data_IF_443437050336
#
_entry.id   IF_443437050336
#
_cell.length_a   1.000
_cell.length_b   1.000
_cell.length_c   1.000
_cell.angle_alpha   90.00
_cell.angle_beta   90.00
_cell.angle_gamma   90.00
#
_symmetry.space_group_name_H-M   'P 1'
#
loop_
_entity.id
_entity.type
_entity.pdbx_description
1 polymer ?
#
# COMPACT_ATOMS: atom_id res chain seq x y z
N UNK A 1 -38.63 7.99 28.24
CA UNK A 1 -38.25 9.46 27.82
C UNK A 1 -37.22 8.81 26.97
N UNK A 2 -37.40 9.12 25.51
CA UNK A 2 -36.55 7.80 24.45
C UNK A 2 -35.75 9.15 23.79
N UNK A 3 -34.49 9.18 24.27
CA UNK A 3 -33.45 9.98 23.21
C UNK A 3 -33.03 9.26 21.96
N UNK A 4 -33.42 10.44 20.58
CA UNK A 4 -33.81 10.02 19.62
C UNK A 4 -32.04 9.92 18.96
N UNK A 5 -31.91 9.09 18.57
CA UNK A 5 -30.21 8.79 17.71
C UNK A 5 -30.32 9.67 17.03
N UNK A 6 -28.94 10.36 16.73
CA UNK A 6 -29.12 11.12 15.34
C UNK A 6 -29.17 10.27 14.04
N UNK A 7 -29.82 10.24 12.62
CA UNK A 7 -29.62 9.74 11.27
C UNK A 7 -28.71 10.16 10.85
N UNK A 8 -27.74 9.18 10.23
CA UNK A 8 -26.73 9.04 9.48
C UNK A 8 -26.99 9.81 8.49
N UNK A 9 -25.47 10.60 8.15
CA UNK A 9 -25.75 11.04 6.83
C UNK A 9 -26.01 10.22 5.85
N UNK A 10 -26.77 10.72 4.75
CA UNK A 10 -26.96 10.22 3.34
C UNK A 10 -25.61 9.84 2.82
N UNK A 11 -25.34 8.69 2.25
CA UNK A 11 -24.38 8.56 1.54
C UNK A 11 -24.41 9.48 -0.32
N UNK A 12 -22.83 9.79 -0.73
CA UNK A 12 -22.95 10.82 -2.06
C UNK A 12 -23.52 10.44 -3.12
N UNK A 13 -24.78 11.07 -3.65
CA UNK A 13 -25.19 10.81 -4.69
C UNK A 13 -24.41 9.90 -5.55
N UNK A 14 -24.96 8.88 -6.42
CA UNK A 14 -24.48 8.13 -7.66
C UNK A 14 -23.66 8.80 -8.40
N UNK A 15 -23.93 9.93 -8.62
CA UNK A 15 -23.84 10.91 -9.84
C UNK A 15 -22.52 11.31 -9.14
N UNK A 16 -22.18 12.10 -8.04
CA UNK A 16 -20.62 12.12 -8.08
C UNK A 16 -19.96 11.03 -8.04
N UNK A 17 -20.02 10.03 -7.24
CA UNK A 17 -19.43 8.77 -7.72
C UNK A 17 -19.07 8.22 -9.39
N UNK A 18 -19.96 8.69 -10.18
CA UNK A 18 -19.37 8.71 -11.51
C UNK A 18 -18.32 9.86 -12.10
N UNK A 19 -18.58 10.81 -11.29
CA UNK A 19 -18.10 12.25 -12.27
C UNK A 19 -16.82 11.52 -11.68
N UNK A 20 -16.61 11.53 -10.29
CA UNK A 20 -14.30 10.78 -9.90
C UNK A 20 -14.36 9.92 -10.92
N UNK A 21 -14.82 8.50 -11.16
CA UNK A 21 -14.31 7.49 -12.12
C UNK A 21 -14.51 8.45 -13.48
N UNK A 22 -14.90 9.38 -14.05
CA UNK A 22 -14.96 9.60 -15.64
C UNK A 22 -14.18 10.44 -15.59
N UNK A 23 -13.83 11.00 -14.25
CA UNK A 23 -12.65 12.26 -14.38
C UNK A 23 -11.21 11.77 -14.23
N UNK A 24 -10.72 10.51 -13.70
CA UNK A 24 -9.78 10.00 -13.87
C UNK A 24 -9.32 9.02 -14.84
N UNK A 25 -10.91 8.33 -15.44
CA UNK A 25 -10.58 7.50 -16.69
C UNK A 25 -10.15 9.11 -18.28
N UNK A 26 -10.63 10.26 -17.83
CA UNK A 26 -10.57 11.22 -19.08
C UNK A 26 -9.13 11.54 -19.05
N UNK A 27 -9.14 12.54 -17.75
CA UNK A 27 -7.44 13.02 -17.57
C UNK A 27 -6.29 12.20 -17.25
N UNK A 28 -6.24 10.85 -16.46
CA UNK A 28 -5.15 9.88 -16.10
C UNK A 28 -5.14 9.25 -18.11
N UNK A 29 -5.88 8.93 -18.43
CA UNK A 29 -5.95 8.10 -19.85
C UNK A 29 -5.11 9.08 -21.15
N UNK A 30 -5.80 10.43 -20.90
CA UNK A 30 -5.78 11.63 -21.63
C UNK A 30 -4.02 12.07 -21.51
N UNK A 31 -3.34 11.49 -20.45
CA UNK A 31 -2.00 12.45 -20.02
C UNK A 31 -1.08 11.18 -20.47
N UNK A 32 -1.48 9.96 -20.43
CA UNK A 32 -0.74 8.59 -20.88
C UNK A 32 -0.85 8.51 -22.26
N UNK A 33 -2.08 8.77 -23.29
CA UNK A 33 -2.51 8.83 -24.55
C UNK A 33 -1.36 9.92 -25.10
N UNK A 34 -1.37 10.98 -24.72
CA UNK A 34 -0.40 12.59 -25.05
C UNK A 34 1.24 11.84 -25.31
N UNK A 35 1.63 10.74 -24.71
CA UNK A 35 2.89 10.36 -24.29
C UNK A 35 2.91 8.97 -25.00
N UNK A 36 2.00 8.68 -25.85
CA UNK A 36 2.21 6.88 -26.54
C UNK A 36 3.50 6.83 -27.50
N UNK A 37 3.68 7.72 -27.95
CA UNK A 37 4.98 7.69 -28.80
C UNK A 37 5.91 7.64 -28.01
N UNK A 38 6.21 8.67 -27.10
CA UNK A 38 7.71 8.14 -26.33
C UNK A 38 7.36 6.84 -25.48
N UNK A 39 6.54 6.54 -25.00
CA UNK A 39 6.25 5.10 -24.15
C UNK A 39 6.57 4.15 -25.37
N UNK A 40 6.02 4.11 -25.95
CA UNK A 40 6.60 2.90 -27.32
C UNK A 40 7.77 3.10 -27.29
N UNK A 41 8.33 4.13 -27.95
CA UNK A 41 9.71 4.49 -27.88
C UNK A 41 10.78 3.92 -26.73
N UNK A 42 10.11 4.17 -25.65
CA UNK A 42 10.75 4.01 -24.11
C UNK A 42 10.86 2.28 -24.49
N UNK A 43 9.57 1.63 -24.40
CA UNK A 43 9.45 0.07 -24.05
C UNK A 43 10.70 -0.51 -25.54
N UNK A 44 11.05 0.40 -26.48
CA UNK A 44 11.52 0.01 -27.79
C UNK A 44 13.37 -0.46 -27.79
N UNK A 45 13.57 0.29 -26.28
CA UNK A 45 14.84 0.87 -26.27
C UNK A 45 15.69 -0.03 -25.28
N UNK A 46 16.81 -1.18 -25.91
CA UNK A 46 17.30 -1.65 -24.69
C UNK A 46 17.90 -1.26 -23.81
N UNK A 47 18.17 -0.08 -23.81
CA UNK A 47 18.85 0.61 -22.22
C UNK A 47 17.71 0.87 -21.42
N UNK A 48 17.19 1.07 -21.61
CA UNK A 48 15.94 1.10 -20.57
C UNK A 48 15.03 -0.64 -20.15
N UNK A 49 15.54 -1.33 -20.55
CA UNK A 49 15.04 -2.56 -20.44
C UNK A 49 15.79 -3.29 -19.25
N UNK A 50 17.00 -2.46 -19.19
CA UNK A 50 18.07 -2.25 -17.37
C UNK A 50 17.86 -1.43 -16.66
N UNK A 51 16.88 -0.51 -16.98
CA UNK A 51 15.93 0.12 -16.00
C UNK A 51 15.44 -0.25 -15.17
N UNK A 52 15.37 -1.49 -14.49
CA UNK A 52 14.70 -2.08 -13.56
C UNK A 52 14.90 -1.44 -12.44
N UNK A 53 13.90 -0.93 -11.17
CA UNK A 53 14.26 -0.68 -10.26
C UNK A 53 14.67 -1.49 -9.41
N UNK A 54 16.29 -2.01 -9.34
CA UNK A 54 16.49 -2.56 -8.38
C UNK A 54 16.33 -2.03 -7.35
N UNK A 55 15.23 -2.85 -5.76
CA UNK A 55 15.38 -2.55 -4.87
C UNK A 55 16.31 -3.53 -4.15
N UNK A 56 17.37 -2.95 -3.47
CA UNK A 56 18.35 -3.86 -2.84
C UNK A 56 17.15 -4.92 -2.39
N UNK A 57 17.93 -5.99 -2.12
CA UNK A 57 16.98 -7.05 -1.17
C UNK A 57 16.94 -6.22 0.10
N UNK A 58 15.47 -6.50 0.85
CA UNK A 58 15.71 -5.62 2.09
C UNK A 58 14.85 -3.90 1.63
N UNK A 59 15.00 -3.75 0.48
CA UNK A 59 14.28 -2.61 0.55
C UNK A 59 12.70 -2.84 -0.25
N UNK A 60 12.38 -3.63 -0.19
CA UNK A 60 10.59 -3.56 -0.12
C UNK A 60 10.01 -3.75 1.10
N UNK A 61 10.86 -4.13 2.44
CA UNK A 61 10.61 -4.36 4.11
C UNK A 61 11.18 -3.36 4.30
N UNK A 62 10.36 -2.45 5.17
CA UNK A 62 11.07 -1.20 6.23
C UNK A 62 12.09 -1.84 7.33
N UNK A 63 11.67 -3.39 7.14
CA UNK A 63 12.19 -3.87 8.66
C UNK A 63 13.25 -4.33 8.49
N UNK A 64 14.48 -4.38 9.45
CA UNK A 64 15.58 -5.47 8.79
C UNK A 64 15.54 -6.52 9.07
N UNK A 65 16.72 -7.27 8.43
CA UNK A 65 16.77 -9.03 8.11
C UNK A 65 16.37 -9.99 9.65
N UNK A 66 17.20 -9.29 10.37
CA UNK A 66 16.84 -10.53 11.64
C UNK A 66 15.54 -10.09 12.36
N UNK A 67 15.34 -8.82 11.89
CA UNK A 67 13.36 -8.92 12.18
C UNK A 67 12.75 -9.85 11.53
N UNK A 68 12.74 -9.80 10.61
CA UNK A 68 11.86 -10.85 9.46
C UNK A 68 12.16 -11.97 9.62
N UNK A 69 13.64 -12.51 9.98
CA UNK A 69 13.82 -13.57 10.75
C UNK A 69 12.81 -14.18 11.72
N UNK A 70 12.91 -13.57 12.69
CA UNK A 70 11.86 -13.17 13.86
C UNK A 70 10.74 -13.52 13.44
N UNK A 71 9.99 -13.11 12.52
CA UNK A 71 8.71 -12.76 12.35
C UNK A 71 8.16 -14.23 11.56
N UNK A 72 9.10 -15.03 10.66
CA UNK A 72 9.36 -16.06 9.81
C UNK A 72 9.37 -17.39 10.68
N UNK A 73 10.16 -17.25 11.97
CA UNK A 73 9.82 -18.02 13.12
C UNK A 73 8.86 -18.18 13.79
N UNK A 74 8.04 -17.01 14.27
CA UNK A 74 6.82 -16.58 14.82
C UNK A 74 5.70 -17.12 13.90
N UNK A 75 5.56 -16.91 12.76
CA UNK A 75 4.46 -17.78 11.77
C UNK A 75 4.35 -19.50 11.42
N UNK A 76 6.22 -19.70 11.60
CA UNK A 76 6.46 -20.93 11.70
C UNK A 76 5.96 -21.64 13.06
N UNK A 77 6.12 -21.06 14.23
CA UNK A 77 5.63 -21.50 15.47
C UNK A 77 4.06 -21.68 15.52
N UNK A 78 3.46 -20.80 15.14
CA UNK A 78 2.25 -20.50 15.15
C UNK A 78 1.27 -21.80 14.53
N UNK A 79 2.12 -21.80 13.33
CA UNK A 79 1.79 -22.99 11.85
C UNK A 79 1.81 -24.32 12.69
N UNK A 80 2.74 -24.43 12.70
CA UNK A 80 3.51 -25.96 13.88
C UNK A 80 2.59 -26.19 14.91
N UNK A 81 2.03 -25.09 15.81
CA UNK A 81 1.02 -25.68 17.03
C UNK A 81 -0.46 -25.46 16.29
N UNK A 82 -0.70 -25.11 15.21
CA UNK A 82 -1.94 -25.72 14.02
C UNK A 82 -3.29 -24.23 14.10
N UNK A 83 -1.99 -23.30 14.88
CA UNK A 83 -2.93 -21.80 14.61
C UNK A 83 -2.75 -21.44 13.54
N UNK A 84 -3.72 -21.27 12.36
CA UNK A 84 -3.45 -20.64 11.23
C UNK A 84 -3.53 -18.97 11.62
N UNK A 85 -2.38 -18.41 10.97
CA UNK A 85 -1.85 -16.65 10.73
C UNK A 85 -2.15 -16.43 10.04
N UNK A 86 -3.08 -15.42 9.88
CA UNK A 86 -3.74 -14.16 9.21
C UNK A 86 -3.38 -13.34 8.77
N UNK A 87 -3.35 -12.47 7.80
CA UNK A 87 -2.82 -11.31 6.95
C UNK A 87 -2.84 -10.29 7.99
N UNK A 88 -4.09 -10.24 8.95
CA UNK A 88 -4.04 -9.02 10.16
C UNK A 88 -3.18 -9.59 11.34
N UNK A 89 -2.99 -10.81 11.71
CA UNK A 89 -2.16 -10.88 12.17
C UNK A 89 -0.67 -10.70 12.35
N UNK A 90 -0.48 -11.02 11.01
CA UNK A 90 1.37 -10.73 10.38
C UNK A 90 1.35 -9.21 10.53
N UNK A 91 0.46 -8.56 10.26
CA UNK A 91 0.48 -7.16 9.52
C UNK A 91 0.87 -6.60 11.65
N UNK A 92 0.07 -6.47 12.63
CA UNK A 92 0.59 -6.32 14.03
C UNK A 92 1.27 -7.10 14.15
N UNK A 93 1.85 -7.91 14.43
CA UNK A 93 3.16 -8.60 14.49
C UNK A 93 4.29 -7.60 13.66
N UNK A 94 4.13 -7.25 12.34
CA UNK A 94 4.90 -6.45 11.81
C UNK A 94 5.22 -5.02 12.24
N UNK A 95 4.18 -4.63 12.44
CA UNK A 95 3.75 -3.28 13.01
C UNK A 95 4.58 -2.88 14.09
N UNK A 96 4.54 -3.82 15.46
CA UNK A 96 5.12 -4.12 16.71
C UNK A 96 6.51 -4.05 16.58
N UNK A 97 7.03 -5.51 15.69
CA UNK A 97 8.27 -4.96 15.21
C UNK A 97 9.08 -4.05 14.57
N UNK A 98 8.24 -3.55 13.94
CA UNK A 98 8.86 -2.06 13.13
C UNK A 98 9.28 -0.96 14.76
N UNK A 99 8.12 -1.00 15.79
CA UNK A 99 8.14 -0.06 16.41
C UNK A 99 9.28 -0.37 17.20
N UNK A 100 10.00 -1.47 17.59
CA UNK A 100 10.88 -2.06 18.27
C UNK A 100 12.40 -1.70 17.53
N UNK A 101 12.41 -1.40 16.15
CA UNK A 101 13.20 -1.52 15.51
C UNK A 101 13.40 0.38 15.61
N UNK A 102 12.30 1.09 15.94
CA UNK A 102 12.28 2.75 15.92
C UNK A 102 11.44 2.77 15.04
N UNK A 103 10.77 2.06 14.49
CA UNK A 103 9.88 3.12 13.00
C UNK A 103 8.56 3.42 13.66
N UNK A 104 8.62 4.71 14.63
CA UNK A 104 7.59 5.21 15.07
C UNK A 104 6.68 6.03 13.96
N UNK A 105 5.07 5.84 14.08
CA UNK A 105 4.23 6.38 13.09
C UNK A 105 4.63 7.99 13.26
N UNK A 106 6.21 8.58 12.59
CA UNK A 106 6.07 9.75 12.30
C UNK A 106 4.86 10.08 10.91
N UNK A 107 3.47 10.74 11.19
CA UNK A 107 2.91 11.37 10.80
C UNK A 107 3.83 12.11 10.06
N UNK A 108 4.24 12.20 8.95
CA UNK A 108 4.71 13.19 8.25
C UNK A 108 3.53 14.47 7.70
N UNK A 109 3.28 14.90 8.84
CA UNK A 109 2.34 15.98 9.26
C UNK A 109 3.26 17.72 8.05
N UNK A 110 2.39 17.33 7.10
CA UNK A 110 2.65 18.47 6.18
C UNK A 110 3.41 19.85 7.37
N UNK A 111 4.23 20.47 7.42
CA UNK A 111 4.91 21.78 7.92
C UNK A 111 4.99 22.79 6.64
N UNK A 112 4.12 23.14 6.29
CA UNK A 112 3.91 24.17 5.19
C UNK A 112 4.77 25.22 4.91
#
# INVERSE_FOLDING_TARGET
MAESLPVPPAPPRYQERHDVIQYYGTHGMAATLSKKDHIAGMVSTTGTAKQRSWRRLGAGTTLSQETEEMLVRWVHDMRKDGVPVTHAMLQLMALEAAVDEGYSEVVVGLHK
#
